data_IF_119416015948
#
_entry.id   IF_119416015948
#
_cell.length_a   1.000
_cell.length_b   1.000
_cell.length_c   1.000
_cell.angle_alpha   90.00
_cell.angle_beta   90.00
_cell.angle_gamma   90.00
#
_symmetry.space_group_name_H-M   'P 1'
#
loop_
_entity.id
_entity.type
_entity.pdbx_description
1 polymer ?
#
# COMPACT_ATOMS: atom_id res chain seq x y z
N UNK A 1 -57.45 0.52 -38.90
CA UNK A 1 -56.70 -0.20 -38.36
C UNK A 1 -55.02 -0.61 -38.97
N UNK A 2 -54.91 -0.40 -40.18
CA UNK A 2 -53.33 -0.59 -40.60
C UNK A 2 -52.19 0.64 -40.14
N UNK A 3 -53.00 1.83 -38.90
CA UNK A 3 -52.10 2.46 -38.68
C UNK A 3 -52.00 2.58 -37.18
N UNK A 4 -52.68 1.65 -36.47
CA UNK A 4 -52.82 0.95 -34.99
C UNK A 4 -51.72 0.10 -34.85
N UNK A 5 -51.71 -1.18 -35.77
CA UNK A 5 -50.81 -1.98 -36.00
C UNK A 5 -48.94 -1.35 -35.76
N UNK A 6 -49.16 -0.20 -36.51
CA UNK A 6 -47.88 0.10 -36.85
C UNK A 6 -47.21 0.53 -35.53
N UNK A 7 -47.93 1.37 -34.88
CA UNK A 7 -48.09 2.10 -33.86
C UNK A 7 -47.37 1.09 -32.25
N UNK A 8 -48.06 0.08 -32.77
CA UNK A 8 -48.13 -0.76 -31.58
C UNK A 8 -46.73 -1.42 -31.66
N UNK A 9 -46.20 -1.89 -32.61
CA UNK A 9 -44.94 -2.39 -33.39
C UNK A 9 -43.83 -1.34 -32.89
N UNK A 10 -43.82 -0.09 -33.40
CA UNK A 10 -43.05 0.92 -32.55
C UNK A 10 -42.97 0.83 -31.09
N UNK A 11 -43.65 1.04 -30.66
CA UNK A 11 -43.99 1.24 -29.50
C UNK A 11 -43.27 -0.24 -28.34
N UNK A 12 -43.79 -1.17 -29.09
CA UNK A 12 -42.90 -2.72 -28.55
C UNK A 12 -41.43 -3.34 -28.58
N UNK A 13 -40.93 -2.09 -29.96
CA UNK A 13 -39.83 -2.45 -29.86
C UNK A 13 -38.67 -1.16 -28.96
N UNK A 14 -39.46 -0.17 -28.69
CA UNK A 14 -38.83 0.46 -27.83
C UNK A 14 -38.83 0.10 -26.44
N UNK A 15 -39.89 -0.99 -25.86
CA UNK A 15 -39.70 -1.46 -24.60
C UNK A 15 -39.01 -2.92 -24.54
N UNK A 16 -38.19 -3.25 -25.54
CA UNK A 16 -37.02 -4.21 -25.94
C UNK A 16 -35.94 -3.97 -25.67
N UNK A 17 -35.79 -2.09 -25.79
CA UNK A 17 -34.45 -1.74 -25.67
C UNK A 17 -34.10 -1.29 -24.28
N UNK A 18 -34.35 -2.05 -22.92
CA UNK A 18 -34.31 -1.96 -21.90
C UNK A 18 -32.80 -1.93 -22.24
N UNK A 19 -31.75 -0.62 -21.67
CA UNK A 19 -30.39 -0.97 -21.69
C UNK A 19 -30.40 -2.30 -21.09
N UNK A 20 -29.97 -3.23 -21.01
CA UNK A 20 -29.22 -4.26 -19.81
C UNK A 20 -27.70 -2.99 -19.72
N UNK A 21 -28.10 -2.79 -18.46
CA UNK A 21 -26.66 -2.42 -17.43
C UNK A 21 -26.22 -3.64 -17.78
N UNK A 22 -24.93 -3.50 -18.53
CA UNK A 22 -23.95 -4.16 -18.71
C UNK A 22 -23.27 -3.92 -17.33
N UNK A 23 -23.40 -5.08 -16.34
CA UNK A 23 -22.47 -4.83 -14.77
C UNK A 23 -21.31 -4.44 -15.52
N UNK A 24 -20.52 -3.80 -15.47
CA UNK A 24 -19.19 -4.16 -15.51
C UNK A 24 -18.27 -5.11 -14.79
N UNK A 25 -17.64 -6.13 -15.68
CA UNK A 25 -17.16 -7.30 -14.84
C UNK A 25 -16.61 -6.65 -13.81
N UNK A 26 -16.49 -6.82 -12.71
CA UNK A 26 -15.84 -7.39 -11.38
C UNK A 26 -14.68 -7.27 -11.29
N UNK A 27 -13.75 -6.17 -11.18
CA UNK A 27 -12.28 -6.60 -11.62
C UNK A 27 -11.80 -7.01 -10.49
N UNK A 28 -11.68 -8.22 -10.23
CA UNK A 28 -10.77 -9.01 -9.06
C UNK A 28 -9.37 -8.34 -8.76
N UNK A 29 -8.98 -8.50 -7.75
CA UNK A 29 -7.96 -8.21 -7.67
C UNK A 29 -7.21 -9.48 -7.00
N UNK A 30 -5.65 -10.09 -7.45
CA UNK A 30 -5.36 -11.21 -6.63
C UNK A 30 -4.12 -10.95 -6.40
N UNK A 31 -3.37 -10.51 -5.35
CA UNK A 31 -1.91 -9.81 -5.35
C UNK A 31 -0.94 -10.48 -4.09
N UNK A 32 0.03 -10.24 -4.86
CA UNK A 32 1.40 -10.41 -4.06
C UNK A 32 1.73 -9.21 -3.61
N UNK A 33 2.73 -9.42 -2.19
CA UNK A 33 3.38 -8.24 -1.70
C UNK A 33 4.64 -9.13 -1.86
N UNK A 34 5.57 -8.22 -2.80
CA UNK A 34 6.92 -8.78 -2.66
C UNK A 34 7.76 -7.35 -2.03
N UNK A 35 8.12 -7.97 -0.64
CA UNK A 35 8.79 -7.12 0.23
C UNK A 35 10.69 -7.06 -0.41
N UNK A 36 11.05 -5.70 -0.16
CA UNK A 36 12.13 -5.55 -0.70
C UNK A 36 13.10 -5.48 0.89
N UNK A 37 12.82 -4.77 1.34
CA UNK A 37 13.40 -4.54 3.09
C UNK A 37 13.53 -5.78 3.26
N UNK A 38 14.92 -5.35 4.13
CA UNK A 38 15.75 -6.75 4.55
C UNK A 38 15.93 -8.07 3.54
N UNK A 39 15.90 -7.74 2.59
CA UNK A 39 15.53 -8.39 1.78
C UNK A 39 14.57 -10.17 2.02
N UNK A 40 13.49 -9.67 2.67
CA UNK A 40 12.75 -10.17 2.97
C UNK A 40 11.85 -11.55 1.78
N UNK A 41 11.32 -10.74 0.65
CA UNK A 41 11.05 -11.60 -0.94
C UNK A 41 11.67 -11.59 -1.56
N UNK A 42 12.75 -9.99 -2.30
CA UNK A 42 13.16 -10.09 -3.12
C UNK A 42 14.39 -8.45 -2.81
N UNK A 43 16.04 -8.74 -2.93
CA UNK A 43 16.56 -9.75 -3.38
C UNK A 43 17.30 -10.60 -2.48
N UNK A 44 17.70 -12.02 -3.13
CA UNK A 44 18.58 -12.82 -1.70
C UNK A 44 19.67 -12.35 -2.02
N UNK A 45 20.30 -12.11 -3.21
CA UNK A 45 22.11 -11.57 -3.62
C UNK A 45 21.83 -10.13 -3.98
N UNK A 46 22.98 -9.75 -3.25
CA UNK A 46 22.53 -8.36 -3.10
C UNK A 46 23.91 -7.58 -4.26
N UNK A 47 24.53 -6.80 -5.20
CA UNK A 47 24.98 -6.19 -6.01
C UNK A 47 26.66 -5.92 -5.23
N UNK A 48 27.40 -6.36 -5.18
CA UNK A 48 28.86 -6.42 -4.25
C UNK A 48 29.57 -5.29 -4.59
N UNK A 49 29.49 -4.78 -6.45
CA UNK A 49 31.02 -4.23 -6.51
C UNK A 49 30.05 -3.45 -8.01
N UNK A 50 30.40 -2.05 -8.30
CA UNK A 50 29.82 -1.32 -9.81
C UNK A 50 30.72 -1.54 -10.51
N UNK A 51 31.54 -2.59 -10.62
CA UNK A 51 32.52 -3.36 -11.47
C UNK A 51 31.99 -4.80 -11.82
N UNK A 52 32.19 -5.53 -12.68
CA UNK A 52 33.01 -7.00 -12.75
C UNK A 52 31.46 -7.94 -11.78
N UNK A 53 29.84 -7.15 -11.77
CA UNK A 53 29.39 -7.65 -10.94
C UNK A 53 27.79 -8.29 -11.92
N UNK A 54 27.97 -8.71 -13.18
CA UNK A 54 27.10 -9.41 -13.96
C UNK A 54 26.49 -10.58 -13.68
N UNK A 55 27.15 -11.40 -12.56
CA UNK A 55 26.52 -12.36 -12.11
C UNK A 55 25.30 -12.31 -11.51
N UNK A 56 26.08 -11.44 -10.12
CA UNK A 56 24.95 -11.04 -9.19
C UNK A 56 23.94 -10.08 -9.70
N UNK A 57 24.32 -9.47 -10.86
CA UNK A 57 22.90 -8.80 -11.49
C UNK A 57 21.78 -9.80 -12.35
N UNK A 58 22.50 -10.83 -13.09
CA UNK A 58 21.64 -11.68 -13.62
C UNK A 58 21.03 -12.41 -12.30
N UNK A 59 21.43 -12.85 -11.45
CA UNK A 59 20.97 -13.54 -10.25
C UNK A 59 19.87 -12.97 -9.41
N UNK A 60 20.05 -11.53 -9.33
CA UNK A 60 18.70 -10.70 -8.93
C UNK A 60 17.47 -10.58 -10.10
N UNK A 61 17.22 -10.85 -11.30
CA UNK A 61 16.83 -10.51 -12.25
C UNK A 61 16.02 -12.09 -12.27
N UNK A 62 16.86 -13.03 -12.22
CA UNK A 62 16.47 -14.74 -12.18
C UNK A 62 15.74 -14.86 -11.14
N UNK A 63 16.19 -14.39 -10.25
CA UNK A 63 15.13 -14.23 -9.27
C UNK A 63 13.85 -13.48 -9.24
N UNK A 64 14.02 -12.53 -9.50
CA UNK A 64 12.32 -11.44 -9.67
C UNK A 64 11.44 -12.33 -11.06
N UNK A 65 12.18 -12.78 -12.08
CA UNK A 65 11.60 -13.65 -13.21
C UNK A 65 10.67 -14.84 -12.47
N UNK A 66 11.60 -15.69 -11.41
CA UNK A 66 10.75 -16.57 -10.57
C UNK A 66 9.74 -16.35 -9.96
N UNK A 67 9.68 -14.86 -9.20
CA UNK A 67 9.00 -14.74 -8.15
C UNK A 67 7.73 -14.76 -9.24
N UNK A 68 7.88 -13.54 -10.62
CA UNK A 68 6.59 -13.41 -11.30
C UNK A 68 6.05 -14.40 -11.67
N UNK A 69 6.65 -15.49 -12.66
CA UNK A 69 6.51 -17.11 -12.93
C UNK A 69 5.75 -17.38 -11.86
N UNK A 70 5.64 -17.21 -10.76
CA UNK A 70 5.16 -18.39 -9.42
C UNK A 70 3.95 -17.28 -9.21
N UNK A 71 4.20 -16.06 -9.04
CA UNK A 71 2.81 -15.14 -9.15
C UNK A 71 1.84 -15.92 -10.33
N UNK A 72 2.29 -15.31 -11.38
CA UNK A 72 1.17 -16.42 -12.55
C UNK A 72 1.13 -17.44 -12.29
N UNK A 73 1.60 -18.45 -11.86
CA UNK A 73 1.02 -19.73 -11.74
C UNK A 73 -0.04 -19.87 -10.96
N UNK A 74 0.09 -18.72 -9.57
CA UNK A 74 -0.58 -18.98 -8.79
C UNK A 74 -2.08 -18.44 -8.89
N UNK A 75 -2.29 -17.92 -10.80
CA UNK A 75 -3.33 -17.10 -11.17
C UNK A 75 -3.71 -16.08 -10.39
N UNK A 76 -2.63 -15.24 -9.86
CA UNK A 76 -2.39 -13.77 -9.36
C UNK A 76 -1.83 -12.83 -10.78
N UNK A 77 -2.71 -12.04 -10.60
CA UNK A 77 -2.77 -10.57 -11.47
C UNK A 77 -2.21 -9.16 -11.10
N UNK A 78 -1.84 -9.13 -10.20
CA UNK A 78 -1.11 -7.92 -9.52
C UNK A 78 0.26 -8.01 -8.50
N UNK A 79 0.79 -7.32 -8.16
CA UNK A 79 2.25 -7.64 -7.49
C UNK A 79 2.28 -6.01 -6.61
N UNK A 80 2.50 -6.15 -5.69
CA UNK A 80 3.14 -4.68 -4.76
C UNK A 80 4.22 -5.32 -4.54
N UNK A 81 4.88 -4.29 -5.55
CA UNK A 81 6.47 -4.37 -5.41
C UNK A 81 7.23 -3.28 -4.42
N UNK A 82 7.77 -3.27 -3.35
CA UNK A 82 8.47 -2.15 -2.29
C UNK A 82 9.68 -1.68 -3.17
N UNK A 83 9.46 -0.60 -3.32
CA UNK A 83 10.51 -0.06 -4.38
C UNK A 83 11.18 1.07 -3.94
N UNK A 84 10.47 1.30 -2.05
CA UNK A 84 11.22 2.63 -1.17
C UNK A 84 10.83 1.98 0.29
N UNK A 85 11.71 1.47 0.96
CA UNK A 85 11.49 0.62 2.20
C UNK A 85 12.32 1.74 3.36
N UNK A 86 13.07 2.24 3.23
CA UNK A 86 13.86 3.04 5.05
C UNK A 86 14.64 4.25 4.24
N UNK A 87 13.61 5.24 3.48
CA UNK A 87 14.22 6.44 2.55
C UNK A 87 15.70 5.85 1.60
N UNK A 88 15.42 4.89 0.93
CA UNK A 88 16.40 4.45 -0.29
C UNK A 88 15.72 4.00 -1.28
N UNK A 89 16.21 3.93 -2.51
CA UNK A 89 15.64 3.24 -3.36
C UNK A 89 15.70 1.99 -4.49
N UNK A 90 14.58 1.52 -4.65
CA UNK A 90 15.06 0.27 -5.60
C UNK A 90 15.18 0.31 -7.26
N UNK A 91 14.97 2.05 -7.35
CA UNK A 91 15.15 2.67 -8.90
C UNK A 91 16.15 3.61 -9.11
N UNK A 92 16.27 3.81 -10.34
CA UNK A 92 17.08 5.68 -9.92
C UNK A 92 16.62 6.47 -9.90
N UNK A 93 16.60 6.87 -8.23
CA UNK A 93 16.22 8.29 -7.98
C UNK A 93 16.98 9.22 -7.95
N UNK A 94 16.30 10.74 -8.26
CA UNK A 94 17.28 11.65 -7.62
C UNK A 94 16.91 12.27 -6.68
N UNK A 95 16.47 11.92 -5.97
CA UNK A 95 16.55 12.20 -4.04
C UNK A 95 16.98 11.45 -3.11
N UNK A 96 16.95 10.08 -3.68
CA UNK A 96 17.38 9.08 -2.83
C UNK A 96 18.33 8.03 -3.04
N UNK A 97 19.11 7.55 -2.41
CA UNK A 97 20.16 6.25 -2.45
C UNK A 97 19.94 5.20 -2.91
N UNK A 98 20.42 4.42 -3.76
CA UNK A 98 20.34 3.08 -3.84
C UNK A 98 20.37 2.09 -2.28
N UNK A 99 19.14 1.29 -2.49
CA UNK A 99 18.89 0.41 -1.20
C UNK A 99 20.14 -0.23 -0.92
N UNK A 100 20.49 -0.70 0.31
CA UNK A 100 21.47 -1.48 1.07
C UNK A 100 20.59 -2.63 1.02
N UNK A 101 19.89 -2.82 0.46
CA UNK A 101 18.86 -4.29 0.58
C UNK A 101 19.49 -4.60 -0.71
N UNK A 102 19.29 -3.95 -1.74
CA UNK A 102 19.94 -4.26 -3.40
C UNK A 102 21.23 -4.34 -3.60
N UNK A 103 22.39 -3.64 -3.26
CA UNK A 103 23.49 -3.66 -2.87
C UNK A 103 24.15 -3.71 -1.78
N UNK A 104 25.82 -3.61 -1.78
CA UNK A 104 26.31 -4.21 -0.50
C UNK A 104 26.11 -2.86 0.50
N UNK A 105 26.85 -1.73 -0.81
CA UNK A 105 26.82 -0.63 0.21
C UNK A 105 25.88 0.58 -0.47
N UNK A 106 25.28 1.40 0.50
CA UNK A 106 24.04 2.00 0.23
C UNK A 106 24.56 3.30 -0.97
N UNK A 107 23.51 3.57 -1.75
CA UNK A 107 24.05 4.55 -2.91
C UNK A 107 24.82 4.07 -4.39
N UNK A 108 25.00 3.05 -3.77
CA UNK A 108 26.17 1.91 -4.88
C UNK A 108 25.30 2.08 -6.10
N UNK A 109 25.53 2.40 -7.11
CA UNK A 109 24.68 1.80 -8.82
C UNK A 109 25.11 0.27 -8.88
N UNK A 110 23.94 -0.20 -8.90
CA UNK A 110 24.08 -1.56 -8.92
C UNK A 110 24.12 -1.95 -10.49
N UNK A 111 23.90 -1.37 -11.79
CA UNK A 111 24.21 -1.39 -13.08
C UNK A 111 23.00 -1.06 -13.96
N UNK A 112 22.12 -1.49 -13.37
CA UNK A 112 20.48 -1.88 -13.84
C UNK A 112 19.67 -1.37 -12.79
N UNK A 113 18.60 -0.93 -13.53
CA UNK A 113 17.12 -0.39 -12.80
C UNK A 113 16.58 -1.08 -12.28
N UNK A 114 15.82 -2.00 -11.15
CA UNK A 114 15.14 -2.77 -10.94
C UNK A 114 13.83 -2.55 -11.10
N UNK A 115 13.33 -1.71 -10.69
CA UNK A 115 12.11 -1.29 -10.95
C UNK A 115 11.55 -1.48 -12.45
N UNK A 116 12.31 -0.52 -13.09
CA UNK A 116 12.18 -0.44 -14.59
C UNK A 116 11.89 -2.04 -15.01
N UNK A 117 13.21 -2.78 -14.50
CA UNK A 117 13.13 -4.24 -15.37
C UNK A 117 11.56 -5.28 -14.37
N UNK A 118 11.52 -5.09 -13.70
CA UNK A 118 10.15 -5.49 -12.95
C UNK A 118 8.46 -5.26 -13.50
N UNK A 119 8.61 -3.81 -13.76
CA UNK A 119 7.88 -3.24 -15.15
C UNK A 119 7.36 -4.37 -15.83
N UNK A 120 8.53 -4.35 -17.16
CA UNK A 120 8.43 -4.85 -17.83
C UNK A 120 8.33 -6.36 -17.80
N UNK A 121 8.95 -6.93 -17.04
CA UNK A 121 8.72 -8.64 -16.49
C UNK A 121 7.38 -8.58 -15.82
N UNK A 122 6.49 -8.31 -15.49
CA UNK A 122 5.34 -8.14 -15.04
C UNK A 122 4.27 -8.01 -15.89
N UNK A 123 4.50 -6.84 -16.98
CA UNK A 123 3.53 -6.71 -18.09
C UNK A 123 3.95 -8.01 -18.97
N UNK A 124 4.57 -8.55 -19.05
CA UNK A 124 5.14 -9.48 -19.91
C UNK A 124 4.27 -10.37 -19.82
N UNK A 125 3.45 -10.82 -18.80
CA UNK A 125 2.89 -11.57 -17.98
C UNK A 125 1.73 -11.46 -17.75
N UNK A 126 1.27 -10.00 -18.04
CA UNK A 126 -0.22 -9.80 -18.14
C UNK A 126 -0.12 -9.41 -16.07
N UNK A 127 0.58 -9.07 -15.27
CA UNK A 127 0.88 -8.95 -14.00
C UNK A 127 0.59 -7.45 -13.93
N UNK A 128 -0.44 -6.89 -13.43
CA UNK A 128 -0.17 -5.50 -12.91
C UNK A 128 0.81 -5.54 -11.85
N UNK A 129 1.82 -4.00 -12.13
CA UNK A 129 2.54 -3.89 -10.99
C UNK A 129 2.33 -2.36 -10.03
N UNK A 130 1.68 -2.29 -8.74
CA UNK A 130 1.97 -1.19 -7.77
C UNK A 130 3.02 -0.98 -7.27
N UNK A 131 3.95 0.22 -7.17
CA UNK A 131 5.18 0.59 -6.58
C UNK A 131 4.80 0.71 -5.14
N UNK A 132 5.04 -0.26 -4.41
CA UNK A 132 5.01 0.20 -2.57
C UNK A 132 5.75 1.09 -1.69
N UNK A 133 5.68 2.15 -1.42
CA UNK A 133 6.25 3.00 -0.61
C UNK A 133 6.05 2.49 0.63
N UNK A 134 7.17 3.02 1.76
CA UNK A 134 6.94 3.08 2.58
C UNK A 134 7.38 4.47 3.18
N UNK A 135 6.13 5.40 3.59
CA UNK A 135 6.34 7.01 3.21
C UNK A 135 7.38 7.83 4.14
N UNK A 136 7.43 7.07 5.53
CA UNK A 136 8.21 7.51 6.66
C UNK A 136 9.74 7.19 7.37
N UNK A 137 9.52 6.00 7.29
CA UNK A 137 10.76 5.10 8.00
C UNK A 137 11.68 5.44 6.86
N UNK A 138 12.71 6.04 8.23
CA UNK A 138 13.98 5.93 7.99
C UNK A 138 15.51 4.87 8.27
N UNK A 139 15.22 4.66 9.31
CA UNK A 139 15.77 4.30 10.51
C UNK A 139 15.94 3.36 11.36
N UNK A 140 16.71 2.12 11.35
CA UNK A 140 16.02 1.28 12.86
C UNK A 140 17.29 0.64 13.42
N UNK A 141 17.37 0.70 15.26
CA UNK A 141 18.45 0.40 15.72
C UNK A 141 19.42 -0.26 15.21
N UNK A 142 18.78 -1.53 14.04
CA UNK A 142 19.91 -2.40 13.19
C UNK A 142 20.33 -1.80 11.95
N UNK A 143 20.21 -0.32 11.20
CA UNK A 143 20.29 -0.07 10.38
C UNK A 143 20.47 1.77 10.09
N UNK A 144 21.52 2.47 10.62
CA UNK A 144 21.77 3.51 10.50
C UNK A 144 22.19 4.30 9.07
N UNK A 145 22.43 5.23 9.22
CA UNK A 145 22.84 5.68 7.96
C UNK A 145 23.80 6.56 8.08
N UNK A 146 24.18 6.94 9.26
CA UNK A 146 25.72 7.98 9.23
C UNK A 146 26.42 7.65 8.55
N UNK A 147 27.55 9.05 7.74
CA UNK A 147 28.25 8.86 6.51
C UNK A 147 27.71 8.23 5.50
N UNK A 148 26.64 7.55 5.12
CA UNK A 148 26.25 7.71 3.86
C UNK A 148 25.35 8.13 3.03
N UNK A 149 25.48 8.07 1.49
CA UNK A 149 24.60 9.26 0.64
C UNK A 149 22.93 9.72 1.11
N UNK A 150 22.90 11.05 0.79
CA UNK A 150 21.54 11.51 1.43
C UNK A 150 21.34 10.93 2.84
N UNK A 151 21.85 11.37 3.91
CA UNK A 151 21.70 11.22 5.03
C UNK A 151 21.05 12.57 5.83
N UNK A 152 19.60 12.50 5.86
CA UNK A 152 19.02 12.89 6.10
C UNK A 152 19.16 13.35 7.65
N UNK A 153 19.66 13.01 8.84
CA UNK A 153 20.44 13.06 10.52
C UNK A 153 21.66 14.19 9.93
N UNK A 154 22.19 14.05 8.59
CA UNK A 154 23.64 15.11 8.29
C UNK A 154 22.75 16.27 7.83
N UNK A 155 21.94 15.70 6.83
CA UNK A 155 21.71 17.54 6.08
C UNK A 155 20.26 18.69 6.47
N UNK A 156 19.07 16.94 6.77
CA UNK A 156 17.75 17.77 7.59
C UNK A 156 17.76 17.02 8.74
N UNK A 157 18.44 17.27 10.34
CA UNK A 157 17.88 16.71 11.44
C UNK A 157 16.61 17.17 11.96
N UNK A 158 16.13 18.16 11.45
CA UNK A 158 14.67 18.65 11.76
C UNK A 158 13.71 18.07 11.36
N UNK A 159 13.71 17.29 10.37
CA UNK A 159 12.66 16.12 9.67
C UNK A 159 12.81 15.12 10.50
N UNK A 160 13.36 15.05 11.40
CA UNK A 160 13.51 13.65 12.00
C UNK A 160 12.93 13.37 13.33
N UNK A 161 11.76 11.82 13.43
CA UNK A 161 10.98 11.99 15.17
C UNK A 161 12.14 10.81 15.44
N UNK A 162 12.98 11.04 16.76
CA UNK A 162 13.37 9.60 16.94
C UNK A 162 12.56 8.88 18.09
N UNK A 163 12.78 7.43 18.09
CA UNK A 163 11.80 6.56 18.71
C UNK A 163 13.11 5.49 19.09
N UNK A 164 12.92 4.95 20.09
CA UNK A 164 13.97 3.71 20.83
C UNK A 164 14.33 2.74 19.66
N UNK A 165 13.53 2.79 19.00
CA UNK A 165 13.55 1.71 18.22
C UNK A 165 13.90 1.78 16.51
N UNK A 166 13.70 3.17 16.30
CA UNK A 166 14.72 3.75 14.80
C UNK A 166 13.63 4.92 14.89
N UNK A 167 13.75 5.96 13.75
CA UNK A 167 13.32 6.82 13.18
C UNK A 167 12.52 7.22 12.10
N UNK A 168 11.69 8.25 12.16
CA UNK A 168 10.84 8.75 10.77
C UNK A 168 11.23 9.88 10.54
N UNK A 169 10.33 10.11 9.00
CA UNK A 169 10.62 11.39 8.40
C UNK A 169 9.09 12.47 9.15
N UNK A 170 9.13 13.45 9.68
CA UNK A 170 8.44 13.92 10.72
C UNK A 170 7.14 14.19 9.74
N UNK A 171 5.90 13.48 10.02
CA UNK A 171 4.47 14.00 9.17
C UNK A 171 4.13 15.18 9.17
N UNK A 172 3.94 15.96 10.70
CA UNK A 172 3.64 17.39 10.74
C UNK A 172 4.73 18.56 9.74
N UNK A 173 5.61 18.11 8.98
CA UNK A 173 6.49 19.10 8.46
C UNK A 173 5.91 19.01 6.84
N UNK A 174 5.40 20.55 6.37
CA UNK A 174 4.98 20.67 5.04
C UNK A 174 6.55 20.47 3.89
N UNK A 175 7.67 20.73 4.39
CA UNK A 175 8.23 20.45 3.51
C UNK A 175 8.60 18.83 2.98
N UNK A 176 8.63 18.43 4.29
CA UNK A 176 8.40 16.51 4.11
C UNK A 176 7.42 15.98 3.54
N UNK A 177 6.60 16.40 3.91
CA UNK A 177 5.65 16.30 2.70
C UNK A 177 5.24 16.20 1.17
N UNK A 178 6.35 17.48 1.07
CA UNK A 178 6.68 17.98 -0.69
C UNK A 178 7.69 16.78 -1.00
N UNK A 179 8.95 16.84 -0.13
CA UNK A 179 9.59 15.83 -0.46
C UNK A 179 9.34 14.17 -0.50
N UNK A 180 8.38 13.77 0.06
CA UNK A 180 7.57 12.61 -0.16
C UNK A 180 7.07 12.35 -1.48
N UNK A 181 6.23 13.47 -1.52
CA UNK A 181 5.23 14.02 -2.95
C UNK A 181 6.21 13.46 -4.21
N UNK A 182 7.04 14.32 -3.93
CA UNK A 182 8.29 14.84 -5.29
C UNK A 182 9.04 13.28 -5.61
N UNK A 183 8.88 12.62 -4.78
CA UNK A 183 9.76 11.10 -4.55
C UNK A 183 8.73 10.30 -5.55
N UNK A 184 7.52 10.12 -5.10
CA UNK A 184 6.43 9.43 -5.86
C UNK A 184 6.13 10.13 -7.02
N UNK A 185 6.25 11.20 -7.48
CA UNK A 185 5.95 11.84 -8.65
C UNK A 185 6.77 11.48 -9.64
N UNK A 186 8.08 11.21 -9.12
CA UNK A 186 9.24 10.43 -9.75
C UNK A 186 9.40 9.69 -10.61
N UNK A 187 8.39 8.55 -9.54
CA UNK A 187 8.26 6.95 -9.91
C UNK A 187 7.14 7.07 -11.14
N UNK A 188 6.21 7.92 -10.53
CA UNK A 188 4.96 7.79 -11.12
C UNK A 188 5.17 8.58 -12.83
N UNK A 189 6.14 9.54 -13.29
CA UNK A 189 6.17 10.06 -13.86
C UNK A 189 7.17 9.20 -14.91
N UNK A 190 8.32 8.62 -14.63
CA UNK A 190 9.25 7.75 -14.99
C UNK A 190 9.12 6.30 -15.78
N UNK A 191 7.83 5.73 -14.84
CA UNK A 191 7.81 4.54 -14.75
C UNK A 191 6.69 3.87 -15.12
N UNK A 192 6.20 2.78 -15.96
CA UNK A 192 4.67 2.68 -16.78
C UNK A 192 3.96 1.70 -15.37
N UNK A 193 3.92 1.73 -14.22
CA UNK A 193 3.58 1.70 -13.17
C UNK A 193 1.81 1.46 -13.34
N UNK A 194 1.14 0.47 -12.90
CA UNK A 194 -0.47 0.32 -12.59
C UNK A 194 -0.96 0.82 -10.96
N UNK A 195 -0.06 1.01 -10.54
CA UNK A 195 -0.55 1.59 -8.97
C UNK A 195 0.75 2.37 -7.92
N UNK A 196 0.41 3.10 -7.11
CA UNK A 196 1.19 3.42 -5.76
C UNK A 196 0.37 2.81 -4.93
N UNK A 197 1.00 2.16 -3.86
CA UNK A 197 0.42 1.54 -2.92
C UNK A 197 1.85 2.30 -1.34
N UNK A 198 0.67 2.69 -0.22
CA UNK A 198 1.56 2.64 0.77
C UNK A 198 0.77 1.63 1.99
N UNK A 199 1.79 1.01 2.68
CA UNK A 199 1.69 0.33 4.28
C UNK A 199 1.05 1.22 5.55
N UNK A 200 0.94 1.02 6.39
CA UNK A 200 0.61 1.60 7.78
C UNK A 200 1.93 1.91 8.71
N UNK A 201 2.99 2.29 8.06
CA UNK A 201 4.05 2.58 9.03
C UNK A 201 3.22 4.46 9.03
N UNK A 202 2.89 5.06 9.48
CA UNK A 202 2.79 6.48 9.70
C UNK A 202 3.71 7.09 10.52
N UNK A 203 3.00 7.98 12.08
CA UNK A 203 3.70 7.83 12.95
C UNK A 203 4.04 6.41 13.81
N UNK A 204 4.77 6.19 14.41
CA UNK A 204 5.65 5.29 15.27
C UNK A 204 4.58 4.74 16.81
N UNK A 205 4.03 3.97 17.37
CA UNK A 205 3.97 3.80 18.83
C UNK A 205 4.77 4.79 19.92
N UNK A 206 4.47 5.26 20.38
CA UNK A 206 5.03 6.00 21.45
C UNK A 206 5.26 7.26 21.52
N UNK A 207 4.91 8.17 20.51
CA UNK A 207 5.07 9.06 19.62
C UNK A 207 4.31 10.19 21.02
N UNK A 208 5.55 10.99 21.87
CA UNK A 208 5.04 11.82 22.99
C UNK A 208 4.90 13.11 22.46
N UNK A 209 4.48 13.77 23.25
CA UNK A 209 4.07 15.44 22.94
C UNK A 209 5.08 16.52 22.75
N UNK A 210 6.34 16.37 23.56
CA UNK A 210 7.26 16.87 23.31
C UNK A 210 8.40 16.52 21.98
N UNK A 211 7.96 15.46 21.46
CA UNK A 211 8.32 15.27 19.51
C UNK A 211 7.83 16.30 18.91
N UNK A 212 7.21 16.56 18.80
CA UNK A 212 6.37 17.74 18.19
C UNK A 212 5.66 18.94 18.41
N UNK A 213 6.05 19.53 19.59
CA UNK A 213 5.76 20.30 20.66
C UNK A 213 5.63 21.54 19.91
N UNK A 214 6.56 22.42 19.62
CA UNK A 214 6.79 23.15 19.33
C UNK A 214 6.27 23.63 17.78
N UNK A 215 6.03 22.27 16.57
CA UNK A 215 5.63 22.49 15.02
C UNK A 215 3.81 22.51 15.51
N UNK A 216 3.27 21.72 16.64
CA UNK A 216 1.81 22.17 17.06
C UNK A 216 1.37 23.14 17.87
N UNK A 217 2.51 24.25 18.05
CA UNK A 217 2.52 25.43 18.46
C UNK A 217 1.85 26.38 17.82
N UNK A 218 2.70 26.85 16.50
CA UNK A 218 3.00 27.10 15.25
C UNK A 218 2.64 26.48 14.00
N UNK A 219 1.80 25.84 13.85
CA UNK A 219 0.93 25.13 12.72
C UNK A 219 -0.15 24.38 12.71
N UNK A 220 -1.25 24.67 13.97
CA UNK A 220 -2.69 23.94 14.42
C UNK A 220 -3.61 25.39 14.40
N UNK A 221 -3.58 25.42 13.57
CA UNK A 221 -4.57 26.99 12.91
C UNK A 221 -5.89 26.34 13.14
N UNK A 222 -6.35 25.36 13.26
CA UNK A 222 -7.74 25.12 13.69
C UNK A 222 -7.97 24.44 15.04
N UNK A 223 -7.11 24.94 16.01
CA UNK A 223 -7.00 24.22 17.32
C UNK A 223 -7.54 23.51 17.67
N UNK A 224 -7.30 22.22 17.28
CA UNK A 224 -7.74 20.85 16.91
C UNK A 224 -6.70 19.89 18.18
N UNK A 225 -7.34 19.16 18.72
CA UNK A 225 -6.01 18.04 19.29
C UNK A 225 -4.94 17.60 19.23
N UNK A 226 -4.05 17.49 19.56
CA UNK A 226 -2.83 16.96 19.30
C UNK A 226 -3.01 15.82 18.29
N UNK A 227 -3.65 14.97 18.59
CA UNK A 227 -3.87 13.36 17.93
C UNK A 227 -4.73 14.08 17.03
N UNK A 228 -5.71 14.85 16.55
CA UNK A 228 -6.63 15.01 15.38
C UNK A 228 -5.55 15.83 14.30
N UNK A 229 -4.47 16.64 15.33
CA UNK A 229 -3.65 17.40 14.24
C UNK A 229 -2.53 16.26 13.58
N UNK A 230 -2.19 15.72 14.25
CA UNK A 230 -0.95 14.45 13.96
C UNK A 230 -2.15 13.66 12.38
N UNK A 231 -3.15 13.05 12.74
CA UNK A 231 -4.36 12.69 11.58
C UNK A 231 -4.23 13.40 10.62
N UNK A 232 -4.45 14.75 11.27
CA UNK A 232 -4.66 15.85 9.84
C UNK A 232 -3.50 15.75 9.12
N UNK A 233 -2.38 15.75 9.60
CA UNK A 233 -0.81 15.49 8.58
C UNK A 233 -0.64 14.61 8.21
N UNK A 234 -1.03 13.75 8.77
CA UNK A 234 -1.11 12.13 7.63
C UNK A 234 -2.08 12.10 6.40
N UNK A 235 -3.24 12.55 6.77
CA UNK A 235 -4.24 13.19 5.92
C UNK A 235 -3.91 14.57 4.60
N UNK A 236 -3.07 15.07 5.12
CA UNK A 236 -2.16 15.82 4.30
C UNK A 236 -1.36 15.54 2.83
N UNK A 237 -1.02 14.26 3.46
CA UNK A 237 -0.02 13.98 2.72
C UNK A 237 -0.44 12.78 1.52
N UNK A 238 -1.54 11.83 2.48
CA UNK A 238 -2.42 11.14 1.53
C UNK A 238 -3.55 12.02 0.59
N UNK A 239 -3.92 12.93 0.58
CA UNK A 239 -4.63 13.82 -0.06
C UNK A 239 -3.67 14.90 -1.32
N UNK A 240 -2.50 14.68 -0.69
CA UNK A 240 -1.47 15.53 -1.77
C UNK A 240 -0.97 14.25 -2.79
N UNK A 241 -0.37 13.87 -2.82
CA UNK A 241 0.11 12.40 -3.27
C UNK A 241 -1.24 12.14 -4.11
N UNK A 242 -2.44 12.03 -3.77
CA UNK A 242 -3.56 11.26 -4.55
C UNK A 242 -3.75 12.13 -5.64
N UNK A 243 -3.89 13.95 -5.49
CA UNK A 243 -3.94 15.11 -6.41
C UNK A 243 -2.54 14.77 -7.50
N UNK A 244 -1.48 14.83 -7.02
CA UNK A 244 -0.15 14.56 -7.90
C UNK A 244 -0.38 13.67 -8.42
N UNK A 245 -0.99 12.43 -8.57
CA UNK A 245 -0.94 11.24 -9.56
C UNK A 245 -2.14 11.52 -10.18
N UNK A 246 -3.51 12.12 -9.76
CA UNK A 246 -4.79 12.02 -10.74
C UNK A 246 -4.30 13.55 -11.91
N UNK A 247 -3.18 14.17 -11.34
CA UNK A 247 -2.76 15.10 -12.46
C UNK A 247 -1.76 14.78 -13.48
N UNK A 248 -0.70 13.76 -13.13
CA UNK A 248 0.38 13.08 -13.83
C UNK A 248 -0.30 12.40 -14.56
N UNK A 249 -1.02 10.81 -14.20
CA UNK A 249 -1.47 10.02 -14.60
C UNK A 249 -2.78 9.19 -13.81
N UNK A 250 -3.81 9.72 -13.97
CA UNK A 250 -5.28 9.43 -13.70
C UNK A 250 -5.61 7.84 -13.78
N UNK A 251 -4.81 7.08 -14.75
CA UNK A 251 -4.86 5.46 -14.71
C UNK A 251 -4.18 4.87 -13.49
N UNK A 252 -3.13 5.60 -13.35
CA UNK A 252 -2.55 5.09 -11.95
C UNK A 252 -3.00 4.63 -10.96
N UNK A 253 -3.77 3.89 -10.09
CA UNK A 253 -4.27 3.92 -8.87
C UNK A 253 -3.52 4.22 -7.26
N UNK A 254 -3.70 4.69 -6.84
CA UNK A 254 -3.63 4.98 -5.31
C UNK A 254 -4.25 4.40 -4.36
N UNK A 255 -3.75 3.13 -3.71
CA UNK A 255 -4.41 2.38 -2.23
C UNK A 255 -3.62 2.66 -0.79
N UNK A 256 -4.03 2.23 -0.11
CA UNK A 256 -2.89 2.56 1.48
C UNK A 256 -3.76 1.22 2.38
N UNK A 257 -2.79 0.31 2.68
CA UNK A 257 -2.85 -1.18 3.41
C UNK A 257 -2.42 -0.27 4.73
N UNK A 258 -3.86 -0.71 5.28
CA UNK A 258 -3.86 0.08 6.95
C UNK A 258 -3.70 -1.04 7.92
N UNK A 259 -3.35 -0.84 8.86
CA UNK A 259 -3.87 -1.94 9.77
C UNK A 259 -5.45 -2.29 9.76
N UNK A 260 -5.51 -3.58 10.39
CA UNK A 260 -6.94 -4.45 9.59
C UNK A 260 -8.62 -3.49 10.90
N UNK A 261 -7.96 -3.34 11.75
CA UNK A 261 -8.69 -2.29 12.39
C UNK A 261 -8.33 -1.19 12.65
N UNK A 262 -9.61 -0.16 12.15
CA UNK A 262 -9.61 1.76 12.04
C UNK A 262 -9.82 1.46 13.79
N UNK A 263 -11.32 1.75 13.93
CA UNK A 263 -11.78 2.21 15.45
C UNK A 263 -12.59 1.87 15.88
N UNK A 264 -12.92 1.27 17.16
CA UNK A 264 -13.80 0.25 18.27
C UNK A 264 -14.59 1.87 18.96
N UNK A 265 -14.25 3.42 19.19
CA UNK A 265 -15.03 3.88 19.63
C UNK A 265 -15.92 4.32 18.61
N UNK A 266 -17.30 4.58 18.82
CA UNK A 266 -18.65 4.62 18.80
C UNK A 266 -18.70 6.46 18.48
N UNK A 267 -18.17 6.59 19.66
CA UNK A 267 -18.44 8.39 19.42
C UNK A 267 -17.44 9.03 18.29
N UNK A 268 -16.65 8.29 18.39
CA UNK A 268 -15.48 8.57 16.92
C UNK A 268 -16.15 8.08 15.29
N UNK A 269 -16.36 7.03 15.86
CA UNK A 269 -17.19 6.56 14.01
C UNK A 269 -18.36 7.68 14.17
N UNK A 270 -19.51 7.61 14.87
CA UNK A 270 -20.56 8.81 14.74
C UNK A 270 -19.91 10.04 13.97
N UNK A 271 -18.57 10.41 13.85
CA UNK A 271 -18.19 11.44 13.59
C UNK A 271 -17.99 11.54 11.99
N UNK A 272 -17.86 10.39 11.51
CA UNK A 272 -17.38 9.58 10.17
C UNK A 272 -19.23 9.19 9.50
N UNK A 273 -20.31 9.46 10.89
CA UNK A 273 -21.28 8.86 9.79
C UNK A 273 -21.59 7.56 9.70
N UNK A 274 -20.41 6.62 10.34
CA UNK A 274 -20.42 4.97 10.66
C UNK A 274 -20.23 4.39 11.63
N UNK A 275 -20.84 3.33 11.39
CA UNK A 275 -20.48 2.41 12.76
C UNK A 275 -19.28 1.65 13.23
N UNK A 276 -18.27 1.99 14.57
CA UNK A 276 -17.47 1.63 14.80
C UNK A 276 -16.92 -0.13 14.11
N UNK A 277 -15.51 -0.07 13.93
CA UNK A 277 -14.63 -1.50 13.72
C UNK A 277 -15.27 -2.63 15.09
N UNK A 278 -16.05 -3.43 14.65
CA UNK A 278 -17.06 -4.41 15.66
C UNK A 278 -16.23 -4.85 16.89
N UNK A 279 -14.71 -5.38 16.54
CA UNK A 279 -13.95 -5.82 17.37
C UNK A 279 -12.16 -5.82 17.30
N UNK A 280 -11.60 -5.80 17.82
CA UNK A 280 -10.53 -4.82 17.84
C UNK A 280 -9.88 -4.12 18.65
N UNK A 281 -8.77 -3.31 18.45
CA UNK A 281 -8.16 -2.36 19.44
C UNK A 281 -8.17 -1.17 18.64
N UNK A 282 -8.32 0.75 19.05
CA UNK A 282 -7.84 1.70 18.51
C UNK A 282 -6.47 2.14 18.35
N UNK A 283 -5.76 1.27 18.20
CA UNK A 283 -4.08 0.92 18.38
C UNK A 283 -4.02 1.95 17.13
N UNK A 284 -4.33 1.75 15.86
CA UNK A 284 -4.47 2.29 14.61
C UNK A 284 -4.51 4.26 14.43
N UNK A 285 -5.82 4.21 15.11
CA UNK A 285 -6.32 5.64 15.04
C UNK A 285 -5.34 6.66 15.99
N UNK A 286 -5.28 5.68 17.56
CA UNK A 286 -4.91 6.45 18.78
C UNK A 286 -2.98 6.43 18.92
N UNK A 287 -2.26 5.29 18.40
CA UNK A 287 -1.26 5.34 18.73
C UNK A 287 -0.45 5.66 17.59
N UNK A 288 -0.41 5.28 15.80
CA UNK A 288 0.06 5.60 14.79
C UNK A 288 -0.67 6.89 14.10
N UNK A 289 -1.96 7.18 14.49
CA UNK A 289 -2.49 8.66 13.73
C UNK A 289 -3.00 8.11 12.67
N UNK A 290 -3.44 6.71 12.48
CA UNK A 290 -3.96 6.33 10.94
C UNK A 290 -5.63 6.31 11.04
N UNK A 291 -5.89 7.36 9.97
CA UNK A 291 -7.18 7.65 9.91
C UNK A 291 -7.49 7.58 8.02
N UNK A 292 -7.81 6.08 8.20
CA UNK A 292 -8.62 5.49 6.76
C UNK A 292 -9.88 5.93 6.59
N UNK A 293 -10.59 6.03 7.79
CA UNK A 293 -11.88 6.88 7.36
C UNK A 293 -11.96 8.19 6.46
N UNK A 294 -11.20 8.79 7.00
CA UNK A 294 -10.82 10.72 6.60
C UNK A 294 -10.29 10.46 4.44
N UNK A 295 -9.53 9.40 4.80
CA UNK A 295 -9.23 9.11 3.19
C UNK A 295 -10.20 8.48 2.33
N UNK A 296 -11.20 7.67 2.84
CA UNK A 296 -12.30 7.19 1.79
C UNK A 296 -13.21 8.31 1.96
N UNK A 297 -13.97 9.32 3.05
CA UNK A 297 -14.54 9.87 2.58
C UNK A 297 -14.26 11.40 1.96
N UNK A 298 -12.82 11.46 1.77
CA UNK A 298 -12.18 12.75 1.24
C UNK A 298 -12.11 12.27 -0.45
N UNK A 299 -12.30 11.10 -0.63
CA UNK A 299 -11.91 10.03 -2.17
C UNK A 299 -10.56 10.49 -2.69
N UNK A 300 -9.77 10.49 -1.54
CA UNK A 300 -8.21 10.56 -1.76
C UNK A 300 -7.17 9.56 -1.98
N UNK A 301 -8.08 8.22 -1.86
CA UNK A 301 -7.64 6.90 -2.27
C UNK A 301 -8.53 6.47 -3.31
N UNK A 302 -7.70 4.91 -3.85
CA UNK A 302 -9.20 4.64 -5.03
C UNK A 302 -9.29 3.38 -4.70
N UNK A 303 -8.40 2.96 -3.57
CA UNK A 303 -8.53 1.10 -2.82
C UNK A 303 -8.05 1.06 -1.77
N UNK A 304 -8.44 0.47 -0.29
CA UNK A 304 -7.95 0.31 0.33
C UNK A 304 -7.71 -1.10 0.74
N UNK A 305 -6.66 -1.89 1.51
CA UNK A 305 -6.27 -3.24 1.19
C UNK A 305 -5.93 -3.29 3.15
N UNK A 306 -6.49 -3.52 4.15
CA UNK A 306 -6.58 -3.37 5.28
C UNK A 306 -5.82 -4.66 5.88
N UNK A 307 -4.61 -4.88 6.54
CA UNK A 307 -4.30 -5.78 6.97
C UNK A 307 -4.82 -6.50 7.80
N UNK A 308 -5.51 -7.35 7.53
CA UNK A 308 -6.63 -8.13 8.51
C UNK A 308 -6.07 -9.75 8.88
N UNK A 309 -4.78 -9.86 9.88
CA UNK A 309 -3.75 -10.87 10.15
C UNK A 309 -4.56 -11.88 10.70
N UNK A 310 -5.73 -11.39 11.50
CA UNK A 310 -6.27 -12.41 12.64
C UNK A 310 -7.30 -13.70 12.06
N UNK A 311 -7.54 -14.43 12.93
CA UNK A 311 -8.20 -16.28 12.57
C UNK A 311 -9.38 -15.47 12.66
N UNK A 312 -10.33 -16.63 12.11
CA UNK A 312 -11.68 -16.18 12.39
C UNK A 312 -11.85 -16.73 13.75
N UNK A 313 -13.04 -16.36 14.88
CA UNK A 313 -13.27 -16.86 16.01
C UNK A 313 -12.08 -16.37 17.45
N UNK A 314 -10.97 -15.10 16.90
CA UNK A 314 -10.79 -14.75 17.87
C UNK A 314 -10.82 -13.68 18.29
N UNK A 315 -10.31 -12.68 19.26
CA UNK A 315 -10.78 -11.15 19.62
C UNK A 315 -10.80 -10.24 18.54
N UNK A 316 -10.11 -10.62 17.71
CA UNK A 316 -10.04 -9.53 16.42
C UNK A 316 -10.62 -10.46 15.28
N UNK A 317 -12.01 -11.06 14.92
CA UNK A 317 -12.61 -12.27 14.13
C UNK A 317 -12.18 -11.03 13.10
N UNK A 318 -11.11 -12.18 11.65
CA UNK A 318 -11.31 -12.02 10.66
C UNK A 318 -12.59 -11.50 9.75
N UNK A 319 -13.75 -12.33 9.60
CA UNK A 319 -15.02 -12.25 9.39
C UNK A 319 -15.45 -11.19 9.47
N UNK A 320 -15.95 -10.62 10.64
CA UNK A 320 -16.28 -9.74 11.46
C UNK A 320 -16.10 -8.21 10.92
N UNK A 321 -14.40 -7.89 10.81
CA UNK A 321 -13.63 -7.24 10.11
C UNK A 321 -13.77 -6.50 8.76
N UNK A 322 -13.69 -8.50 7.79
CA UNK A 322 -14.15 -7.98 6.96
C UNK A 322 -14.94 -7.40 6.04
N UNK A 323 -16.22 -7.57 6.90
CA UNK A 323 -17.78 -7.71 6.41
C UNK A 323 -17.70 -6.49 6.71
N UNK A 324 -17.34 -5.72 7.97
CA UNK A 324 -17.65 -4.28 7.97
C UNK A 324 -16.89 -3.49 7.15
N UNK A 325 -15.43 -3.51 6.70
CA UNK A 325 -15.01 -2.74 6.13
C UNK A 325 -15.54 -3.48 4.20
N UNK A 326 -16.12 -4.41 4.12
CA UNK A 326 -16.62 -4.66 2.68
C UNK A 326 -18.20 -3.56 2.94
N UNK A 327 -18.89 -3.19 3.93
CA UNK A 327 -19.74 -2.46 4.05
C UNK A 327 -19.38 -1.20 3.81
N UNK A 328 -18.68 -0.37 4.69
CA UNK A 328 -17.92 0.91 4.95
C UNK A 328 -17.37 1.12 3.05
N UNK A 329 -16.90 0.69 2.85
CA UNK A 329 -16.29 1.05 1.41
C UNK A 329 -17.25 1.41 0.42
N UNK A 330 -18.41 0.66 0.32
CA UNK A 330 -19.37 0.27 -0.58
C UNK A 330 -20.28 1.76 -0.32
N UNK A 331 -20.27 2.28 0.89
CA UNK A 331 -21.05 3.66 1.49
C UNK A 331 -20.31 4.89 0.70
N UNK A 332 -19.01 4.58 0.33
CA UNK A 332 -18.03 6.07 -0.44
C UNK A 332 -17.35 5.41 -1.36
N UNK A 333 -17.63 4.25 -2.02
CA UNK A 333 -17.37 4.25 -3.84
C UNK A 333 -15.66 3.75 -3.56
N UNK A 334 -15.33 3.08 -2.62
CA UNK A 334 -13.62 2.99 -2.73
C UNK A 334 -13.53 1.39 -3.16
N UNK A 335 -12.98 0.87 -3.59
CA UNK A 335 -12.32 -0.41 -3.83
C UNK A 335 -11.79 -1.22 -1.96
N UNK A 336 -12.49 -2.75 -1.85
CA UNK A 336 -11.49 -3.18 -1.09
C UNK A 336 -11.08 -3.97 -1.37
N UNK A 337 -9.86 -4.96 -0.80
CA UNK A 337 -9.27 -5.75 -1.32
C UNK A 337 -8.21 -6.36 0.54
N UNK A 338 -8.80 -7.67 0.93
CA UNK A 338 -8.10 -7.52 2.13
C UNK A 338 -6.91 -8.70 2.06
N UNK A 339 -5.39 -7.74 3.09
CA UNK A 339 -4.24 -8.15 3.18
C UNK A 339 -4.76 -9.24 4.39
N UNK A 340 -3.40 -10.36 3.80
CA UNK A 340 -3.59 -11.64 4.76
C UNK A 340 -2.30 -12.29 4.82
N UNK A 341 -1.62 -12.66 5.45
CA UNK A 341 -0.55 -13.41 6.05
C UNK A 341 -0.50 -14.82 5.36
N UNK A 342 0.58 -15.17 4.34
CA UNK A 342 0.57 -15.91 3.40
C UNK A 342 1.34 -17.06 4.79
N UNK A 343 1.96 -17.10 5.13
CA UNK A 343 2.95 -18.08 6.41
C UNK A 343 1.55 -18.93 6.89
N UNK A 344 0.13 -18.30 7.41
CA UNK A 344 -0.90 -18.65 7.77
C UNK A 344 -1.77 -19.72 6.83
N UNK A 345 -1.09 -19.65 5.30
CA UNK A 345 -2.02 -20.53 4.55
C UNK A 345 -1.15 -21.70 4.05
N UNK A 346 -0.19 -21.74 4.97
CA UNK A 346 1.25 -23.07 4.55
C UNK A 346 -0.10 -24.62 5.66
N UNK A 347 -0.05 -24.26 6.56
CA UNK A 347 -1.13 -25.24 7.45
C UNK A 347 -2.50 -25.72 7.16
N UNK A 348 -2.69 -27.06 7.07
CA UNK A 348 -3.80 -27.28 7.12
C UNK A 348 -4.93 -27.06 7.64
N UNK A 349 -4.75 -26.00 8.45
CA UNK A 349 -5.54 -24.92 8.79
C UNK A 349 -6.19 -23.91 8.10
N UNK A 350 -6.05 -23.77 7.07
CA UNK A 350 -6.11 -22.31 5.83
C UNK A 350 -8.18 -22.28 5.65
N UNK A 351 -8.50 -23.45 5.68
CA UNK A 351 -10.04 -23.34 5.47
C UNK A 351 -10.57 -22.72 6.73
N UNK A 352 -10.53 -23.16 7.69
CA UNK A 352 -11.21 -22.78 8.90
C UNK A 352 -10.80 -21.52 9.45
N UNK A 353 -9.52 -20.98 8.76
CA UNK A 353 -9.02 -19.70 9.64
C UNK A 353 -9.58 -18.34 8.36
N UNK A 354 -9.72 -18.62 6.80
CA UNK A 354 -10.32 -17.40 6.73
C UNK A 354 -11.87 -17.88 5.45
N UNK A 355 -12.43 -18.98 6.00
CA UNK A 355 -13.46 -18.87 5.34
C UNK A 355 -13.45 -19.55 3.59
N UNK A 356 -14.75 -19.35 3.20
CA UNK A 356 -15.25 -19.59 1.79
C UNK A 356 -15.40 -18.58 1.14
N UNK A 357 -15.42 -16.99 1.53
CA UNK A 357 -15.61 -15.63 1.16
C UNK A 357 -14.57 -14.87 0.98
N UNK A 358 -13.69 -15.30 0.90
CA UNK A 358 -12.39 -14.75 0.96
C UNK A 358 -11.90 -14.40 -0.50
N UNK A 359 -12.30 -12.80 -1.44
CA UNK A 359 -11.53 -12.00 -2.79
C UNK A 359 -10.63 -11.39 -1.73
N UNK A 360 -9.50 -11.70 -2.20
CA UNK A 360 -8.40 -11.11 -1.08
C UNK A 360 -6.71 -10.77 -1.75
N UNK A 361 -6.03 -10.04 -1.83
CA UNK A 361 -4.66 -10.02 -1.79
C UNK A 361 -3.54 -11.13 -0.69
N UNK A 362 -3.04 -11.38 -0.84
CA UNK A 362 -2.20 -12.85 -0.09
C UNK A 362 -1.25 -12.07 -0.45
N UNK A 363 -0.01 -12.17 0.79
CA UNK A 363 1.15 -12.14 0.79
C UNK A 363 1.86 -13.41 0.96
N UNK A 364 3.07 -13.49 0.21
CA UNK A 364 3.48 -15.06 0.10
C UNK A 364 5.01 -14.63 0.96
N UNK A 365 5.47 -15.09 1.78
CA UNK A 365 7.17 -15.93 2.68
C UNK A 365 7.43 -16.77 1.42
N UNK A 366 8.87 -16.63 0.68
CA UNK A 366 8.74 -17.44 -0.36
C UNK A 366 10.39 -18.54 0.61
N UNK A 367 10.23 -18.89 1.37
CA UNK A 367 11.08 -20.16 1.96
C UNK A 367 10.96 -21.47 1.23
N UNK A 368 10.60 -21.25 0.29
CA UNK A 368 11.17 -21.93 -1.18
C UNK A 368 9.96 -23.42 -1.46
N UNK A 369 8.48 -23.33 -0.15
CA UNK A 369 7.85 -24.21 -0.31
C UNK A 369 6.97 -23.98 -1.20
N UNK A 370 6.26 -25.11 -2.45
CA UNK A 370 5.34 -24.29 -3.43
C UNK A 370 3.93 -24.45 -2.59
N UNK A 371 3.52 -23.40 -2.29
CA UNK A 371 2.39 -23.27 -1.73
C UNK A 371 1.19 -23.71 -2.90
N UNK A 372 0.00 -24.47 -2.58
CA UNK A 372 -1.11 -25.47 -3.64
C UNK A 372 -1.52 -24.05 -3.26
N UNK A 373 -2.01 -23.09 -4.55
CA UNK A 373 -3.19 -22.45 -4.61
C UNK A 373 -4.19 -23.19 -4.82
N UNK A 374 -5.06 -23.36 -3.58
CA UNK A 374 -6.62 -23.34 -3.80
C UNK A 374 -7.17 -22.16 -3.93
N UNK A 375 -7.17 -21.73 -5.07
CA UNK A 375 -8.22 -19.90 -4.85
C UNK A 375 -9.60 -20.51 -4.29
N UNK A 376 -10.25 -20.07 -3.56
CA UNK A 376 -11.59 -20.74 -3.52
C UNK A 376 -12.22 -19.79 -4.13
N UNK A 377 -13.18 -20.54 -5.18
CA UNK A 377 -14.72 -19.78 -5.72
C UNK A 377 -15.42 -19.59 -4.86
N UNK A 378 -16.36 -18.44 -4.80
CA UNK A 378 -17.49 -18.26 -4.41
C UNK A 378 -18.38 -19.24 -4.07
#
# INVERSE_FOLDING_TARGET
MKYIAKIAIVLFTFWLAIPTIAQTPKKEVRAFWLSTVWRLTWPKTTVISNTGNAQEIQEQKDELIMLLDSVKAANANTVYFQVRGRCDAMYKSSYEPWSSDLVATRGMDPGYDPLLFAVEEAHKRGIEIHAWFNPYRYESVLHQWDGTPQNYRESHPEWLLDYSDGSILNPAMPEVRDHITAIIQEVVQNYDIDGVVFDDYFYMSGTTDDMDDELYQQSNPDNLSRADWRRQNVNKLIAQVYRMIQSEKPYVRFGISPAGVWCTDATIAERYGVTPTPVGSDWAYDDIFCDPMAWIQEHSIDYISPQIYWTIGSSSDYTLIAEWWSQIVRQFGCHFYSSHSASDLSSAKMPSKYGKTTTGSLSFDLNGEKVSSKVLSP
#
